data_IF_557339912654
#
_entry.id   IF_557339912654
#
_cell.length_a   1.000
_cell.length_b   1.000
_cell.length_c   1.000
_cell.angle_alpha   90.00
_cell.angle_beta   90.00
_cell.angle_gamma   90.00
#
_symmetry.space_group_name_H-M   'P 1'
#
loop_
_entity.id
_entity.type
_entity.pdbx_description
1 polymer ?
#
# COMPACT_ATOMS: atom_id res chain seq x y z
N UNK A 1 -71.74 -2.39 11.31
CA UNK A 1 -70.32 -1.42 11.63
C UNK A 1 -69.43 -1.72 12.30
N UNK A 2 -68.52 -3.53 11.59
CA UNK A 2 -68.02 -4.15 12.81
C UNK A 2 -67.02 -4.97 12.54
N UNK A 3 -66.74 -5.56 11.39
CA UNK A 3 -66.59 -6.62 10.81
C UNK A 3 -65.48 -6.72 9.89
N UNK A 4 -65.27 -5.70 9.47
CA UNK A 4 -64.05 -4.87 8.15
C UNK A 4 -62.83 -4.83 8.89
N UNK A 5 -62.90 -4.36 9.95
CA UNK A 5 -61.81 -3.46 10.22
C UNK A 5 -60.47 -4.67 11.89
N UNK A 6 -61.49 -5.86 11.72
CA UNK A 6 -60.87 -6.99 12.27
C UNK A 6 -60.04 -7.60 11.75
N UNK A 7 -60.56 -7.84 10.04
CA UNK A 7 -59.65 -8.64 9.19
C UNK A 7 -58.43 -8.18 8.83
N UNK A 8 -58.60 -6.60 8.60
CA UNK A 8 -57.67 -5.63 8.22
C UNK A 8 -56.28 -5.79 9.15
N UNK A 9 -56.41 -5.64 10.64
CA UNK A 9 -55.04 -5.94 11.67
C UNK A 9 -55.03 -7.82 11.65
N UNK A 10 -56.00 -8.20 11.50
CA UNK A 10 -55.41 -9.58 11.63
C UNK A 10 -54.46 -9.91 10.37
N UNK A 11 -54.72 -9.14 9.05
CA UNK A 11 -53.45 -9.04 8.03
C UNK A 11 -52.77 -8.33 7.86
N UNK A 12 -52.60 -7.15 9.20
CA UNK A 12 -51.04 -5.97 9.43
C UNK A 12 -50.63 -6.88 10.31
N UNK A 13 -50.92 -7.90 11.10
CA UNK A 13 -50.02 -8.68 11.88
C UNK A 13 -49.43 -9.90 11.33
N UNK A 14 -50.07 -10.50 10.21
CA UNK A 14 -50.14 -11.60 9.75
C UNK A 14 -48.69 -11.19 8.58
N UNK A 15 -48.82 -9.86 8.25
CA UNK A 15 -48.08 -9.23 6.96
C UNK A 15 -46.03 -8.90 7.92
N UNK A 16 -46.71 -8.58 9.05
CA UNK A 16 -45.52 -8.16 9.90
C UNK A 16 -45.29 -9.67 10.60
N UNK A 17 -45.38 -10.14 10.75
CA UNK A 17 -44.60 -11.81 11.37
C UNK A 17 -44.12 -12.16 9.82
N UNK A 18 -44.42 -12.34 8.53
CA UNK A 18 -43.37 -12.69 7.98
C UNK A 18 -42.38 -11.80 7.36
N UNK A 19 -41.97 -10.85 7.63
CA UNK A 19 -41.62 -10.12 7.21
C UNK A 19 -40.03 -9.99 8.62
N UNK A 20 -40.51 -10.01 9.70
CA UNK A 20 -39.42 -10.32 10.65
C UNK A 20 -38.43 -11.73 10.16
N UNK A 21 -39.10 -12.71 10.02
CA UNK A 21 -37.92 -14.22 9.58
C UNK A 21 -37.40 -13.88 8.32
N UNK A 22 -37.61 -12.88 7.23
CA UNK A 22 -36.38 -12.26 6.16
C UNK A 22 -35.85 -11.56 6.62
N UNK A 23 -35.09 -10.81 7.21
CA UNK A 23 -34.51 -10.16 7.92
C UNK A 23 -33.28 -10.83 8.82
N UNK A 24 -33.41 -12.25 8.78
CA UNK A 24 -32.20 -12.93 9.77
C UNK A 24 -31.82 -13.38 8.88
N UNK A 25 -31.70 -13.59 8.07
CA UNK A 25 -30.89 -14.33 6.51
C UNK A 25 -29.74 -14.07 5.76
N UNK A 26 -29.70 -12.74 5.93
CA UNK A 26 -28.93 -11.80 5.23
C UNK A 26 -28.40 -10.88 5.80
N UNK A 27 -27.52 -11.39 7.08
CA UNK A 27 -26.05 -11.33 7.27
C UNK A 27 -24.41 -12.11 6.76
N UNK A 28 -24.38 -11.69 5.69
CA UNK A 28 -23.21 -12.04 5.11
C UNK A 28 -22.31 -11.59 6.02
N UNK A 29 -21.34 -12.09 6.88
CA UNK A 29 -20.62 -11.75 7.74
C UNK A 29 -19.38 -11.59 6.85
N UNK A 30 -19.18 -10.42 6.27
CA UNK A 30 -17.57 -9.98 5.87
C UNK A 30 -16.62 -10.21 6.60
N UNK A 31 -15.54 -11.24 6.63
CA UNK A 31 -14.58 -11.04 7.59
C UNK A 31 -13.49 -10.58 6.45
N UNK A 32 -12.79 -9.08 7.01
CA UNK A 32 -11.83 -8.84 6.50
C UNK A 32 -10.46 -9.39 6.65
N UNK A 33 -9.63 -9.85 5.68
CA UNK A 33 -8.35 -10.75 5.73
C UNK A 33 -7.46 -9.88 5.22
N UNK A 34 -6.31 -9.83 6.07
CA UNK A 34 -5.23 -8.70 5.45
C UNK A 34 -4.50 -9.28 5.50
N UNK A 35 -3.16 -8.99 4.06
CA UNK A 35 -2.15 -9.97 3.74
C UNK A 35 -1.42 -9.74 4.64
N UNK A 36 -0.14 -10.10 4.69
CA UNK A 36 1.35 -10.07 5.06
C UNK A 36 2.23 -10.86 4.46
N UNK A 37 3.75 -10.64 4.76
CA UNK A 37 4.99 -11.41 4.21
C UNK A 37 4.34 -12.88 4.19
N UNK A 38 4.52 -13.18 5.82
CA UNK A 38 4.39 -14.74 6.18
C UNK A 38 2.97 -15.37 5.38
N UNK A 39 1.74 -14.28 5.11
CA UNK A 39 0.65 -15.20 4.78
C UNK A 39 0.06 -14.10 3.83
N UNK A 40 -0.16 -14.49 2.45
CA UNK A 40 -0.80 -14.13 1.35
C UNK A 40 -1.10 -14.63 -0.07
N UNK A 41 -1.89 -14.22 -0.41
CA UNK A 41 -2.45 -14.69 -1.49
C UNK A 41 -2.00 -14.23 -3.03
N UNK A 42 -1.71 -14.67 -4.04
CA UNK A 42 -0.85 -14.41 -4.71
C UNK A 42 -1.86 -13.61 -6.04
N UNK A 43 -3.37 -14.48 -5.47
CA UNK A 43 -4.36 -13.87 -6.71
C UNK A 43 -4.25 -14.36 -7.73
N UNK A 44 -5.15 -14.05 -8.69
CA UNK A 44 -5.57 -14.90 -10.14
C UNK A 44 -6.33 -13.91 -11.34
N UNK A 45 -5.72 -14.35 -12.57
CA UNK A 45 -6.64 -13.53 -13.27
C UNK A 45 -7.35 -14.61 -14.10
N UNK A 46 -8.44 -14.36 -14.30
CA UNK A 46 -9.66 -15.60 -15.05
C UNK A 46 -10.04 -14.61 -16.10
N UNK A 47 -9.81 -14.65 -17.16
CA UNK A 47 -10.27 -14.35 -18.48
C UNK A 47 -10.92 -14.75 -19.26
N UNK A 48 -12.42 -14.10 -19.21
CA UNK A 48 -13.68 -14.60 -20.01
C UNK A 48 -13.95 -13.84 -21.29
N UNK A 49 -13.94 -15.05 -22.42
CA UNK A 49 -14.07 -13.99 -23.87
C UNK A 49 -13.02 -13.65 -23.90
N UNK A 50 -11.50 -12.97 -23.61
CA UNK A 50 -10.29 -12.26 -23.97
C UNK A 50 -8.95 -12.65 -23.58
N UNK A 51 -8.21 -12.43 -24.15
CA UNK A 51 -6.82 -13.17 -24.28
C UNK A 51 -5.87 -12.51 -22.77
N UNK A 52 -5.40 -13.71 -22.19
CA UNK A 52 -4.90 -13.43 -21.12
C UNK A 52 -3.69 -12.32 -20.84
N UNK A 53 -2.81 -12.28 -21.98
CA UNK A 53 -2.01 -10.86 -22.15
C UNK A 53 -2.09 -10.08 -22.10
N UNK A 54 -3.58 -9.46 -22.23
CA UNK A 54 -4.16 -8.30 -21.74
C UNK A 54 -3.97 -7.84 -20.31
N UNK A 55 -4.46 -8.95 -19.38
CA UNK A 55 -4.30 -9.15 -17.57
C UNK A 55 -2.76 -9.15 -17.21
N UNK A 56 -1.90 -8.45 -17.16
CA UNK A 56 -0.84 -8.72 -15.94
C UNK A 56 -1.26 -7.91 -14.73
N UNK A 57 -0.74 -8.61 -13.50
CA UNK A 57 -1.00 -8.11 -12.51
C UNK A 57 0.15 -8.61 -11.40
N UNK A 58 0.36 -8.33 -10.67
CA UNK A 58 1.46 -8.27 -9.33
C UNK A 58 1.14 -7.95 -8.15
N UNK A 59 1.87 -8.87 -7.47
CA UNK A 59 1.24 -8.32 -5.85
C UNK A 59 2.68 -7.68 -5.12
N UNK A 60 2.05 -7.04 -4.15
CA UNK A 60 3.05 -6.66 -3.50
C UNK A 60 4.30 -7.51 -2.38
N UNK A 61 3.11 -8.79 -2.00
CA UNK A 61 3.68 -9.40 -1.14
C UNK A 61 4.96 -10.08 -1.73
N UNK A 62 4.18 -10.81 -2.57
CA UNK A 62 4.77 -11.90 -3.53
C UNK A 62 6.58 -10.69 -4.17
N UNK A 63 6.09 -9.41 -4.15
CA UNK A 63 7.73 -9.00 -4.77
C UNK A 63 8.38 -8.93 -3.72
N UNK A 64 8.12 -8.63 -2.37
CA UNK A 64 8.75 -8.03 -1.68
C UNK A 64 9.26 -9.02 -0.73
N UNK A 65 8.93 -10.44 -0.84
CA UNK A 65 9.16 -11.58 -0.26
C UNK A 65 10.15 -12.06 -1.25
N UNK A 66 10.44 -11.53 -2.57
CA UNK A 66 12.12 -12.04 -3.79
C UNK A 66 12.44 -10.97 -3.61
N UNK A 67 12.77 -9.93 -3.13
CA UNK A 67 13.23 -8.41 -3.44
C UNK A 67 14.63 -8.81 -2.01
N UNK A 68 15.59 -7.70 -2.39
CA UNK A 68 16.10 -7.61 -1.26
C UNK A 68 16.00 -6.36 -0.22
N UNK A 69 16.22 -6.81 0.95
CA UNK A 69 16.03 -5.70 1.54
C UNK A 69 16.32 -4.02 0.78
N UNK A 70 15.20 -3.27 0.99
CA UNK A 70 15.50 -1.96 0.58
C UNK A 70 15.82 -1.70 -0.94
N UNK A 71 15.59 -2.74 -1.70
CA UNK A 71 15.62 -2.73 -3.32
C UNK A 71 14.03 -2.44 -3.94
N UNK A 72 14.27 -1.08 -4.43
CA UNK A 72 13.24 0.07 -4.88
C UNK A 72 12.21 -0.83 -6.03
N UNK A 73 11.63 -2.34 -6.19
CA UNK A 73 10.62 -2.36 -7.12
C UNK A 73 9.59 -1.70 -7.75
N UNK A 74 9.50 -1.61 -8.92
CA UNK A 74 8.10 -1.29 -9.64
C UNK A 74 7.06 -1.59 -9.88
N UNK A 75 6.20 -2.17 -9.10
CA UNK A 75 5.11 -2.76 -9.50
C UNK A 75 3.81 -2.06 -10.35
N UNK A 76 3.67 -0.61 -10.31
CA UNK A 76 2.69 0.43 -10.83
C UNK A 76 3.63 1.05 -11.79
N UNK A 77 3.21 1.28 -13.03
CA UNK A 77 3.75 2.93 -13.48
C UNK A 77 2.79 3.45 -14.49
N UNK A 78 2.89 4.82 -14.41
CA UNK A 78 1.72 5.51 -15.44
C UNK A 78 3.12 6.77 -15.70
N UNK A 79 3.18 6.72 -16.86
CA UNK A 79 4.56 7.73 -17.36
C UNK A 79 5.68 7.73 -16.25
N UNK A 80 6.04 9.42 -15.63
CA UNK A 80 7.37 9.08 -14.77
C UNK A 80 6.76 8.81 -13.43
N UNK A 81 5.40 8.61 -12.96
CA UNK A 81 4.72 8.40 -11.72
C UNK A 81 4.97 6.28 -11.00
N UNK A 82 5.42 6.39 -10.31
CA UNK A 82 5.57 4.62 -10.10
C UNK A 82 5.24 4.52 -9.02
N UNK A 83 4.66 3.17 -8.51
CA UNK A 83 4.64 2.91 -7.23
C UNK A 83 5.55 1.53 -7.00
N UNK A 84 6.57 1.88 -5.94
CA UNK A 84 7.11 0.95 -5.50
C UNK A 84 7.40 0.15 -3.96
N UNK A 85 7.55 -0.85 -4.67
CA UNK A 85 7.56 -2.03 -3.37
C UNK A 85 8.96 -2.37 -2.55
N UNK A 86 9.20 -2.30 -1.33
CA UNK A 86 10.06 -2.04 -0.59
C UNK A 86 9.96 -3.26 0.73
N UNK A 87 10.62 -4.20 1.01
CA UNK A 87 11.12 -5.25 1.90
C UNK A 87 11.95 -4.40 2.77
N UNK A 88 11.12 -3.70 3.75
CA UNK A 88 11.63 -3.23 4.97
C UNK A 88 12.15 -4.62 6.00
N UNK A 89 13.72 -4.45 6.41
CA UNK A 89 14.57 -5.25 7.30
C UNK A 89 15.86 -4.38 8.05
N UNK A 90 15.80 -4.27 8.95
CA UNK A 90 16.90 -3.47 10.09
C UNK A 90 16.81 -1.92 9.31
N UNK A 91 17.88 -1.32 9.30
CA UNK A 91 17.63 0.15 8.89
C UNK A 91 18.15 -0.17 7.48
N UNK A 92 17.80 0.75 6.53
CA UNK A 92 18.13 1.49 5.44
C UNK A 92 18.95 2.32 5.41
N UNK A 93 19.42 2.25 3.99
CA UNK A 93 20.31 3.74 3.72
C UNK A 93 19.33 4.89 4.00
N UNK A 94 20.28 6.13 4.14
CA UNK A 94 19.38 7.63 4.29
C UNK A 94 19.00 7.49 2.38
N UNK A 95 17.99 8.08 2.29
CA UNK A 95 17.53 8.17 1.04
C UNK A 95 16.86 10.09 1.39
N UNK A 96 17.30 10.79 0.20
CA UNK A 96 16.51 11.70 0.19
C UNK A 96 15.83 12.13 -1.18
N UNK A 97 14.23 13.04 -1.62
CA UNK A 97 14.08 13.26 -3.05
C UNK A 97 13.49 14.79 -3.61
N UNK A 98 13.75 15.12 -4.75
CA UNK A 98 13.56 16.52 -4.87
C UNK A 98 12.13 16.84 -4.75
N UNK A 99 11.23 15.84 -4.46
CA UNK A 99 9.49 15.95 -4.45
C UNK A 99 9.07 15.36 -3.22
N UNK A 100 7.97 15.13 -2.96
CA UNK A 100 7.23 14.69 -1.80
C UNK A 100 6.64 13.32 -2.14
N UNK A 101 6.84 12.42 -1.82
CA UNK A 101 6.90 10.83 -1.90
C UNK A 101 5.89 10.85 -0.33
N UNK A 102 5.18 9.54 -0.95
CA UNK A 102 4.44 9.03 0.35
C UNK A 102 4.56 7.31 0.59
N UNK A 103 4.60 7.12 1.83
CA UNK A 103 4.96 6.17 2.36
C UNK A 103 3.80 5.28 2.95
N UNK A 104 3.04 3.90 2.49
CA UNK A 104 2.06 3.13 3.29
C UNK A 104 2.67 2.24 3.67
N UNK A 105 2.17 2.38 4.84
CA UNK A 105 2.96 0.29 5.84
C UNK A 105 1.87 -0.54 5.47
N UNK A 106 2.43 -1.55 4.80
CA UNK A 106 1.22 -3.06 4.59
C UNK A 106 1.34 -4.31 5.59
N UNK A 107 2.49 -3.84 6.41
CA UNK A 107 2.52 -5.13 7.24
C UNK A 107 3.09 -4.61 8.46
N UNK A 108 4.40 -4.98 9.19
CA UNK A 108 4.54 -5.04 10.53
C UNK A 108 4.52 -3.90 10.46
N UNK A 109 4.72 -3.23 11.66
CA UNK A 109 5.37 -1.74 12.34
C UNK A 109 6.54 -1.84 11.36
N UNK A 110 6.90 -0.07 10.88
CA UNK A 110 7.88 0.61 11.12
C UNK A 110 8.24 2.15 11.31
N UNK A 111 9.10 2.06 11.34
CA UNK A 111 9.80 3.57 11.82
C UNK A 111 10.66 4.54 10.48
N UNK A 112 10.05 5.64 10.68
CA UNK A 112 10.59 6.55 9.75
C UNK A 112 11.51 7.73 10.13
N UNK A 113 12.27 7.81 10.35
CA UNK A 113 13.40 8.79 10.84
C UNK A 113 13.74 10.26 9.23
N UNK A 114 13.49 11.33 9.92
CA UNK A 114 13.12 12.39 8.96
C UNK A 114 14.40 13.92 9.81
N UNK A 115 15.04 14.12 8.86
CA UNK A 115 16.04 15.19 8.77
C UNK A 115 15.72 16.16 7.59
N UNK A 116 15.74 17.08 8.12
CA UNK A 116 15.60 18.29 6.74
C UNK A 116 17.14 18.67 6.47
N UNK A 117 17.34 18.60 5.48
CA UNK A 117 18.73 18.73 4.99
C UNK A 117 19.35 19.96 4.96
N UNK A 118 20.50 19.74 5.21
CA UNK A 118 21.38 21.60 4.93
C UNK A 118 21.20 21.80 3.28
N UNK A 119 21.54 22.96 2.60
CA UNK A 119 21.50 23.12 1.50
C UNK A 119 22.54 22.55 0.49
N UNK A 120 23.62 22.47 1.20
CA UNK A 120 24.80 21.21 0.72
C UNK A 120 24.52 20.46 0.15
N UNK A 121 23.62 19.44 1.19
CA UNK A 121 23.22 18.07 0.82
C UNK A 121 21.36 17.70 0.11
N UNK A 122 21.07 18.89 0.01
CA UNK A 122 19.76 18.74 -1.11
C UNK A 122 19.77 18.79 -2.54
N UNK A 123 18.98 17.85 -2.92
CA UNK A 123 19.12 17.23 -4.49
C UNK A 123 18.98 18.56 -5.53
N UNK A 124 20.15 18.89 -5.99
CA UNK A 124 19.87 20.41 -6.78
C UNK A 124 19.33 20.26 -8.26
N UNK A 125 19.21 18.82 -8.84
CA UNK A 125 18.92 18.03 -10.06
C UNK A 125 17.59 17.63 -9.96
N UNK A 126 16.55 18.52 -10.18
CA UNK A 126 15.41 18.69 -10.63
C UNK A 126 14.81 17.66 -11.56
N UNK A 127 15.62 17.12 -12.88
CA UNK A 127 15.34 16.39 -13.48
C UNK A 127 15.76 14.78 -12.75
N UNK A 128 16.87 14.59 -11.89
CA UNK A 128 16.58 13.78 -10.68
C UNK A 128 15.43 13.02 -9.90
N UNK A 129 14.12 12.67 -10.88
CA UNK A 129 13.12 12.39 -10.42
C UNK A 129 13.55 11.11 -9.25
N UNK A 130 12.66 10.68 -8.71
CA UNK A 130 12.93 9.78 -7.61
C UNK A 130 13.95 9.85 -6.47
N UNK A 131 13.90 8.89 -5.66
CA UNK A 131 15.07 9.24 -4.55
C UNK A 131 16.10 8.63 -4.76
N UNK A 132 16.95 9.16 -4.35
CA UNK A 132 18.99 9.50 -4.45
C UNK A 132 19.05 8.66 -2.91
N UNK A 133 20.75 8.45 -2.79
CA UNK A 133 21.45 7.73 -1.92
C UNK A 133 21.71 9.53 -1.38
N UNK A 134 21.67 10.02 0.37
CA UNK A 134 22.04 10.43 0.66
C UNK A 134 23.62 10.50 1.07
N UNK A 135 24.26 11.43 0.34
CA UNK A 135 26.14 11.18 -0.01
C UNK A 135 26.66 11.59 2.08
N UNK A 136 27.27 10.19 2.61
CA UNK A 136 27.34 10.29 3.85
C UNK A 136 26.49 10.22 4.83
N UNK A 137 26.74 10.68 6.08
CA UNK A 137 25.30 11.06 6.99
C UNK A 137 25.15 12.28 6.41
N UNK A 138 23.81 12.30 6.96
CA UNK A 138 22.72 13.33 6.51
C UNK A 138 23.05 14.75 8.06
N UNK A 139 23.59 15.62 7.15
CA UNK A 139 23.82 16.95 8.00
C UNK A 139 22.42 17.78 7.76
N UNK A 140 22.02 18.88 8.94
CA UNK A 140 20.90 19.30 9.38
C UNK A 140 20.43 18.95 10.41
N UNK A 141 18.40 19.89 10.36
CA UNK A 141 18.17 19.68 11.49
C UNK A 141 17.05 18.19 11.50
N UNK A 142 17.30 17.23 13.13
CA UNK A 142 16.31 16.41 13.24
C UNK A 142 15.20 16.64 13.41
N UNK A 143 14.33 16.28 12.62
CA UNK A 143 12.41 16.75 11.98
C UNK A 143 11.90 15.64 13.13
N UNK A 144 12.37 14.55 13.70
CA UNK A 144 11.82 13.28 14.04
C UNK A 144 12.13 12.06 13.45
N UNK A 145 10.95 11.09 14.45
CA UNK A 145 10.38 10.33 13.40
C UNK A 145 8.86 9.99 13.33
N UNK A 146 8.88 8.83 12.41
CA UNK A 146 7.19 8.39 12.46
C UNK A 146 6.93 6.89 13.20
N UNK A 147 5.77 6.55 13.28
CA UNK A 147 5.75 5.11 13.45
C UNK A 147 4.57 4.71 12.90
N UNK A 148 4.76 4.01 11.28
CA UNK A 148 3.38 3.53 10.92
C UNK A 148 3.20 2.31 10.88
N UNK A 149 1.95 1.74 11.56
CA UNK A 149 1.18 0.68 11.46
C UNK A 149 0.70 0.02 10.05
N UNK A 150 0.46 -1.41 10.12
CA UNK A 150 -0.44 -1.41 8.67
C UNK A 150 -1.18 -0.35 8.35
N UNK A 151 -1.05 -0.03 6.91
CA UNK A 151 -2.53 0.68 6.53
C UNK A 151 -2.22 2.14 6.48
N UNK A 152 -1.21 2.59 8.14
CA UNK A 152 -0.68 3.98 7.87
C UNK A 152 0.32 4.58 6.46
N UNK A 153 -0.20 6.01 6.35
CA UNK A 153 0.69 6.47 5.35
C UNK A 153 1.49 7.50 5.71
N UNK A 154 2.68 7.92 5.55
CA UNK A 154 3.71 8.94 5.70
C UNK A 154 4.20 9.51 5.06
N UNK A 155 4.12 11.08 4.67
CA UNK A 155 4.56 11.82 3.47
C UNK A 155 5.88 11.53 4.06
N UNK A 156 6.98 11.84 3.32
CA UNK A 156 8.24 12.12 2.82
C UNK A 156 8.56 13.55 2.34
N UNK A 157 8.74 14.43 3.16
CA UNK A 157 8.91 15.81 2.53
C UNK A 157 9.79 15.78 1.45
N UNK A 158 9.80 16.76 0.54
CA UNK A 158 10.99 17.12 -0.15
C UNK A 158 12.42 17.47 0.31
N UNK A 159 13.12 17.39 0.00
CA UNK A 159 14.92 17.75 0.97
C UNK A 159 14.55 17.29 2.07
N UNK A 160 14.23 16.64 2.61
CA UNK A 160 14.68 15.45 3.59
C UNK A 160 14.92 14.47 3.30
N UNK A 161 16.55 14.45 4.08
CA UNK A 161 16.60 12.93 4.65
C UNK A 161 15.65 12.15 5.26
N UNK A 162 15.40 10.88 4.62
CA UNK A 162 14.81 9.54 5.56
C UNK A 162 14.99 8.72 5.75
N UNK A 163 14.95 7.99 6.20
CA UNK A 163 15.40 6.52 6.65
C UNK A 163 14.42 5.34 7.55
N UNK A 164 14.00 4.29 6.99
CA UNK A 164 13.62 3.26 7.18
C UNK A 164 13.95 2.11 8.13
N UNK A 165 13.15 2.00 9.03
CA UNK A 165 14.08 1.12 10.54
C UNK A 165 12.85 -0.12 11.01
N UNK A 166 12.79 -1.11 10.74
CA UNK A 166 12.24 -2.34 10.96
C UNK A 166 12.72 -3.30 11.60
N UNK A 167 12.29 -3.88 12.58
CA UNK A 167 12.43 -5.00 13.84
C UNK A 167 12.12 -6.15 13.15
N UNK A 168 11.20 -6.21 12.03
CA UNK A 168 10.75 -7.53 11.31
C UNK A 168 10.60 -7.17 10.22
N UNK A 169 11.05 -7.96 9.41
CA UNK A 169 10.54 -7.90 7.77
C UNK A 169 8.89 -7.43 7.28
N UNK A 170 9.41 -6.27 6.86
CA UNK A 170 7.64 -5.61 6.33
C UNK A 170 7.81 -4.92 4.95
N UNK A 171 6.43 -4.82 4.28
CA UNK A 171 6.19 -4.18 3.34
C UNK A 171 5.93 -2.73 3.47
N UNK A 172 6.60 -1.98 2.54
CA UNK A 172 6.60 -0.74 2.60
C UNK A 172 5.57 -0.15 0.57
N UNK A 173 5.03 0.48 0.41
CA UNK A 173 4.59 0.81 -0.87
C UNK A 173 5.12 2.36 -0.93
N UNK A 174 5.82 2.86 -1.65
CA UNK A 174 6.16 4.44 -2.75
C UNK A 174 5.28 4.83 -3.55
N UNK A 175 4.76 5.69 -3.26
CA UNK A 175 4.52 6.09 -4.64
C UNK A 175 5.39 7.56 -4.59
N UNK A 176 5.73 7.36 -5.88
CA UNK A 176 7.01 8.35 -6.34
C UNK A 176 7.25 8.54 -7.98
N UNK A 177 8.09 9.58 -7.76
CA UNK A 177 8.23 9.09 -9.87
C UNK A 177 9.49 8.27 -9.19
N UNK A 178 9.74 7.70 -10.83
CA UNK A 178 10.83 7.06 -11.01
C UNK A 178 12.26 7.65 -11.27
N UNK A 179 12.99 6.95 -10.91
CA UNK A 179 14.54 7.75 -10.90
C UNK A 179 15.82 6.12 -10.54
N UNK A 180 16.76 6.60 -10.85
CA UNK A 180 18.10 5.96 -10.88
C UNK A 180 17.71 4.34 -9.95
N UNK A 181 16.88 4.39 -8.87
CA UNK A 181 16.95 3.81 -7.57
C UNK A 181 15.90 2.88 -8.13
N UNK A 182 15.29 3.38 -9.18
CA UNK A 182 14.08 2.30 -9.37
C UNK A 182 13.59 1.29 -10.18
N UNK A 183 13.70 -0.04 -9.49
CA UNK A 183 14.27 -1.34 -10.32
C UNK A 183 13.10 -1.59 -10.99
N UNK A 184 12.80 -1.57 -12.64
CA UNK A 184 11.79 -2.95 -13.14
C UNK A 184 12.35 -3.87 -13.60
N UNK A 185 11.31 -4.77 -12.97
CA UNK A 185 11.73 -6.41 -12.83
C UNK A 185 10.19 -6.86 -13.77
N UNK A 186 9.59 -6.21 -14.80
CA UNK A 186 8.12 -6.79 -15.18
C UNK A 186 8.13 -8.55 -15.35
N UNK A 187 9.03 -8.77 -16.72
CA UNK A 187 8.81 -10.28 -16.53
C UNK A 187 9.00 -11.20 -15.34
N UNK A 188 9.14 -10.59 -14.19
CA UNK A 188 9.70 -11.47 -13.34
C UNK A 188 8.77 -11.53 -12.00
N UNK A 189 7.71 -10.56 -11.98
CA UNK A 189 7.08 -9.44 -11.26
C UNK A 189 5.18 -10.15 -11.72
N UNK A 190 5.24 -9.49 -12.67
CA UNK A 190 3.82 -9.56 -13.68
C UNK A 190 3.51 -10.89 -13.52
N UNK A 191 1.97 -11.23 -12.83
CA UNK A 191 1.42 -12.62 -13.24
C UNK A 191 0.46 -12.03 -14.42
N UNK A 192 0.78 -13.20 -15.48
CA UNK A 192 -0.44 -13.60 -16.08
C UNK A 192 -1.36 -14.91 -15.88
N UNK A 193 -2.55 -14.81 -16.27
CA UNK A 193 -3.48 -15.85 -16.23
C UNK A 193 -3.23 -17.15 -17.27
#
# INVERSE_FOLDING_TARGET
MGSYEVQLLLKCIHLQQGCESLETEMSLQYETKFGSLKNFEKGRVEPIADDAKHYAFSNCFDIANKSKPYEKVVFGKNQIYVLEVLRTEGASPWFTCAHDEFALNMDADVEIHLIKLDPSQVVKDEEKNGAVLVDGEPKGQKMGWMKLKRGHQGMLPKNTAYQFRSTEPSVVVLQTCQGDLSVEKWADICQTA
#
